data_IF_707293418089
#
_entry.id   IF_707293418089
#
_cell.length_a   1.000
_cell.length_b   1.000
_cell.length_c   1.000
_cell.angle_alpha   90.00
_cell.angle_beta   90.00
_cell.angle_gamma   90.00
#
_symmetry.space_group_name_H-M   'P 1'
#
loop_
_entity.id
_entity.type
_entity.pdbx_description
1 polymer ?
#
# COMPACT_ATOMS: atom_id res chain seq x y z
N UNK A 1 11.16 -14.49 -1.45
CA UNK A 1 11.21 -14.55 0.08
C UNK A 1 10.01 -13.56 0.42
N UNK A 2 9.87 -14.32 1.58
CA UNK A 2 8.06 -14.01 2.46
C UNK A 2 8.27 -14.64 3.66
N UNK A 3 8.18 -13.16 4.45
CA UNK A 3 8.09 -13.82 5.90
C UNK A 3 6.88 -12.99 6.61
N UNK A 4 6.99 -13.25 8.05
CA UNK A 4 6.36 -12.66 8.77
C UNK A 4 6.79 -11.72 9.94
N UNK A 5 7.71 -11.43 9.92
CA UNK A 5 8.68 -10.34 10.46
C UNK A 5 8.73 -8.83 9.70
N UNK A 6 8.06 -8.10 10.28
CA UNK A 6 7.64 -6.79 9.78
C UNK A 6 8.78 -6.04 9.09
N UNK A 7 9.57 -6.09 10.20
CA UNK A 7 11.28 -5.12 10.16
C UNK A 7 11.98 -5.91 9.04
N UNK A 8 12.06 -7.11 9.07
CA UNK A 8 12.78 -8.11 8.02
C UNK A 8 12.39 -7.56 6.83
N UNK A 9 10.96 -7.78 6.43
CA UNK A 9 10.06 -7.24 5.00
C UNK A 9 10.57 -5.98 5.18
N UNK A 10 10.47 -5.06 5.54
CA UNK A 10 10.94 -3.52 5.27
C UNK A 10 12.71 -3.54 5.11
N UNK A 11 13.41 -3.91 5.58
CA UNK A 11 15.00 -3.56 5.16
C UNK A 11 14.97 -3.41 3.85
N UNK A 12 15.77 -2.25 3.74
CA UNK A 12 16.55 -2.10 2.53
C UNK A 12 15.54 -1.96 1.22
N UNK A 13 13.98 -2.17 1.44
CA UNK A 13 13.62 -2.15 0.51
C UNK A 13 13.09 -0.38 -0.22
N UNK A 14 12.89 -0.87 -1.60
CA UNK A 14 12.97 0.39 -2.55
C UNK A 14 11.27 0.66 -2.62
N UNK A 15 10.46 -0.18 -1.93
CA UNK A 15 8.79 -0.08 -1.80
C UNK A 15 8.34 -0.54 -0.78
N UNK A 16 7.85 0.57 -0.07
CA UNK A 16 6.50 0.13 1.19
C UNK A 16 4.85 0.03 0.55
N UNK A 17 4.70 -1.03 0.55
CA UNK A 17 3.34 -1.26 0.21
C UNK A 17 2.19 -2.20 0.76
N UNK A 18 0.94 -1.17 1.16
CA UNK A 18 -0.11 -1.72 2.15
C UNK A 18 -1.24 -1.78 1.62
N UNK A 19 -2.30 -1.99 1.99
CA UNK A 19 -3.69 -2.28 2.00
C UNK A 19 -4.62 -2.39 3.00
N UNK A 20 -5.59 -2.40 2.72
CA UNK A 20 -6.74 -2.60 3.79
C UNK A 20 -7.13 -3.61 4.32
N UNK A 21 -7.01 -3.90 5.36
CA UNK A 21 -7.03 -5.23 6.27
C UNK A 21 -8.31 -6.25 5.91
N UNK A 22 -9.17 -5.44 5.72
CA UNK A 22 -10.99 -5.97 5.83
C UNK A 22 -11.29 -5.60 4.13
N UNK A 23 -11.38 -6.45 3.12
CA UNK A 23 -11.33 -6.58 1.93
C UNK A 23 -12.94 -6.45 1.94
N UNK A 24 -13.33 -5.36 0.88
CA UNK A 24 -14.47 -5.59 0.59
C UNK A 24 -15.55 -7.23 0.50
N UNK A 25 -16.48 -6.58 1.25
CA UNK A 25 -17.32 -7.93 1.39
C UNK A 25 -17.06 -9.15 2.36
N UNK A 26 -16.07 -8.52 3.20
CA UNK A 26 -15.49 -9.64 4.24
C UNK A 26 -15.58 -8.60 5.50
N UNK A 27 -16.86 -7.90 5.91
CA UNK A 27 -16.87 -7.18 7.10
C UNK A 27 -16.94 -8.20 8.38
N UNK A 28 -17.92 -9.53 7.92
CA UNK A 28 -17.97 -10.34 9.01
C UNK A 28 -16.38 -11.09 9.71
N UNK A 29 -15.47 -10.14 9.16
CA UNK A 29 -14.28 -11.34 9.78
C UNK A 29 -12.92 -9.84 10.10
N UNK A 30 -13.54 -8.66 10.08
CA UNK A 30 -13.00 -7.26 10.90
C UNK A 30 -12.20 -8.13 12.39
N UNK A 31 -12.75 -8.52 13.31
CA UNK A 31 -12.39 -8.29 14.16
C UNK A 31 -11.32 -9.32 13.89
N UNK A 32 -11.29 -10.14 13.70
CA UNK A 32 -10.20 -11.36 13.39
C UNK A 32 -9.11 -10.90 12.26
N UNK A 33 -9.64 -10.29 11.74
CA UNK A 33 -8.47 -9.59 11.02
C UNK A 33 -7.34 -8.76 11.30
N UNK A 34 -8.49 -7.72 12.23
CA UNK A 34 -7.80 -6.52 12.84
C UNK A 34 -6.50 -7.24 13.91
N UNK A 35 -7.05 -8.21 14.43
CA UNK A 35 -5.72 -9.02 15.48
C UNK A 35 -5.22 -9.88 14.98
N UNK A 36 -4.79 -10.35 13.65
CA UNK A 36 -4.45 -11.03 12.62
C UNK A 36 -3.11 -9.81 12.27
N UNK A 37 -3.69 -8.66 11.31
CA UNK A 37 -3.36 -7.27 11.12
C UNK A 37 -2.34 -6.78 11.55
N UNK A 38 -3.08 -6.08 12.60
CA UNK A 38 -2.73 -5.62 13.51
C UNK A 38 -1.06 -5.03 13.69
N UNK A 39 -0.23 -6.09 13.96
CA UNK A 39 1.08 -5.90 13.70
C UNK A 39 1.74 -5.57 12.58
N UNK A 40 0.68 -5.23 11.52
CA UNK A 40 1.62 -5.55 9.45
C UNK A 40 1.13 -3.78 9.40
N UNK A 41 1.49 -2.72 10.51
CA UNK A 41 0.77 -1.47 9.36
C UNK A 41 2.29 -0.70 9.14
N UNK A 42 2.13 -0.22 8.39
CA UNK A 42 3.29 1.14 7.78
C UNK A 42 3.26 2.32 8.69
N UNK A 43 4.65 2.32 9.60
CA UNK A 43 4.54 3.66 10.38
C UNK A 43 6.36 4.52 10.03
N UNK A 44 6.06 5.78 10.23
CA UNK A 44 7.43 6.42 10.12
C UNK A 44 8.64 5.69 10.74
N UNK A 45 8.86 4.81 11.62
CA UNK A 45 9.71 4.40 12.10
C UNK A 45 10.07 2.85 11.19
N UNK A 46 8.80 2.62 10.60
CA UNK A 46 8.89 1.38 9.65
C UNK A 46 9.87 2.09 8.77
N UNK A 47 9.04 2.66 8.18
CA UNK A 47 10.19 3.58 6.75
C UNK A 47 11.19 3.67 7.16
N UNK A 48 11.63 4.02 8.02
CA UNK A 48 13.44 4.50 8.34
C UNK A 48 14.03 2.81 8.25
N UNK A 49 13.30 1.79 8.19
CA UNK A 49 14.03 0.74 8.13
C UNK A 49 14.85 0.03 6.30
N UNK A 50 13.79 0.93 5.58
CA UNK A 50 13.90 0.83 4.33
C UNK A 50 15.15 2.09 3.65
N UNK A 51 15.36 1.82 2.30
CA UNK A 51 16.09 2.99 1.88
C UNK A 51 15.65 4.49 1.82
N UNK A 52 16.48 5.46 1.92
CA UNK A 52 16.27 6.52 1.76
C UNK A 52 15.36 7.47 1.11
N UNK A 53 14.82 6.84 0.10
CA UNK A 53 14.26 7.22 -1.14
C UNK A 53 13.60 6.08 -1.73
N UNK A 54 13.02 5.31 -0.62
CA UNK A 54 11.61 4.19 -0.77
C UNK A 54 10.68 4.95 -0.73
N UNK A 55 9.96 4.43 -1.74
CA UNK A 55 8.29 4.60 -1.80
C UNK A 55 7.59 4.57 -0.94
N UNK A 56 6.55 4.90 -0.60
CA UNK A 56 5.24 4.64 0.20
C UNK A 56 3.98 4.49 -0.93
N UNK A 57 3.66 3.50 -0.64
CA UNK A 57 2.55 3.27 -1.39
C UNK A 57 1.47 2.41 -1.01
N UNK A 58 -0.25 2.95 -1.55
CA UNK A 58 -1.15 2.67 -1.07
C UNK A 58 -2.14 2.54 -2.09
N UNK A 59 -3.38 1.35 -2.09
CA UNK A 59 -4.36 1.18 -3.28
C UNK A 59 -5.71 2.49 -3.49
N UNK A 60 -5.62 2.62 -2.15
CA UNK A 60 -6.99 3.77 -1.99
C UNK A 60 -8.15 2.37 -1.86
N UNK A 61 -9.17 3.04 -0.89
CA UNK A 61 -9.49 4.09 -0.03
C UNK A 61 -8.34 3.75 1.65
N UNK A 62 -7.68 4.71 2.18
CA UNK A 62 -7.26 4.03 3.48
C UNK A 62 -7.47 4.08 4.57
N UNK A 63 -7.34 3.69 5.66
CA UNK A 63 -7.79 3.86 6.90
C UNK A 63 -6.50 4.01 8.07
N UNK A 64 -6.54 5.41 7.81
CA UNK A 64 -5.46 6.01 8.84
C UNK A 64 -5.41 5.58 10.09
N UNK A 65 -4.68 4.99 10.66
CA UNK A 65 -4.64 4.50 11.88
C UNK A 65 -4.98 2.93 12.03
N UNK A 66 -4.90 2.36 11.30
CA UNK A 66 -5.29 0.64 10.78
C UNK A 66 -4.06 0.66 9.79
N UNK A 67 -3.78 0.26 8.38
CA UNK A 67 -2.68 -0.51 7.89
C UNK A 67 -1.68 1.06 7.45
N UNK A 68 -1.97 2.17 8.26
CA UNK A 68 -0.93 3.22 7.53
C UNK A 68 -1.19 4.30 8.23
N UNK A 69 -0.40 5.01 9.43
CA UNK A 69 -0.31 5.36 10.41
C UNK A 69 -0.60 7.41 9.42
N UNK A 70 -1.54 8.06 10.40
CA UNK A 70 -1.73 8.94 9.24
C UNK A 70 -0.40 9.97 8.63
N UNK A 71 0.71 10.23 10.06
CA UNK A 71 1.80 11.06 9.79
C UNK A 71 2.54 10.37 8.16
N UNK A 72 2.48 8.90 8.11
CA UNK A 72 3.16 8.18 6.78
C UNK A 72 2.77 8.70 5.72
N UNK A 73 1.43 8.73 6.01
CA UNK A 73 0.02 8.59 4.83
C UNK A 73 0.36 9.97 4.08
N UNK A 74 -0.08 10.88 5.09
CA UNK A 74 0.67 12.20 4.85
C UNK A 74 1.94 12.80 4.10
N UNK A 75 3.11 12.25 5.15
CA UNK A 75 4.36 12.13 4.08
C UNK A 75 4.48 12.05 2.67
N UNK A 76 3.73 10.88 2.48
CA UNK A 76 3.98 9.90 1.34
C UNK A 76 2.57 10.55 0.45
N UNK A 77 2.38 11.37 0.67
CA UNK A 77 0.52 11.53 0.10
C UNK A 77 0.80 11.95 -1.90
N UNK A 78 2.29 12.61 -2.04
CA UNK A 78 2.42 12.74 -3.40
C UNK A 78 2.43 11.66 -4.24
N UNK A 79 3.60 10.61 -3.65
CA UNK A 79 3.46 9.10 -4.45
C UNK A 79 1.86 8.15 -3.85
N UNK A 80 1.79 8.69 -2.92
CA UNK A 80 0.02 7.56 -2.96
C UNK A 80 -1.03 8.25 -4.33
N UNK A 81 -0.89 9.88 -4.40
CA UNK A 81 -1.94 10.42 -5.47
C UNK A 81 -1.32 10.50 -6.70
N UNK A 82 0.16 10.08 -6.86
CA UNK A 82 0.05 9.85 -8.08
C UNK A 82 0.23 8.67 -8.63
N UNK A 83 0.28 7.57 -7.73
CA UNK A 83 0.07 6.10 -8.13
C UNK A 83 -1.42 6.02 -8.68
N UNK A 84 -2.29 6.91 -7.79
CA UNK A 84 -3.80 6.61 -8.17
C UNK A 84 -4.27 7.23 -9.72
N UNK A 85 -3.36 8.60 -9.68
CA UNK A 85 -3.84 9.02 -11.23
C UNK A 85 -3.15 8.04 -12.26
N UNK A 86 -2.13 7.21 -12.07
CA UNK A 86 -1.21 6.74 -12.86
C UNK A 86 -2.51 5.57 -13.38
N UNK A 87 -3.49 4.94 -12.38
CA UNK A 87 -4.14 4.11 -12.93
C UNK A 87 -5.36 4.84 -14.27
N UNK A 88 -5.41 6.39 -14.58
CA UNK A 88 -6.00 6.90 -15.91
C UNK A 88 -4.85 6.32 -17.04
N UNK A 89 -3.72 6.53 -16.71
CA UNK A 89 -2.69 6.44 -17.75
C UNK A 89 -2.47 4.95 -18.25
N UNK A 90 -2.24 4.56 -17.48
CA UNK A 90 -2.57 2.60 -17.37
C UNK A 90 -3.54 2.18 -18.14
N UNK A 91 -4.95 2.19 -17.54
CA UNK A 91 -5.97 2.02 -18.26
C UNK A 91 -6.23 2.34 -19.64
N UNK A 92 -5.45 4.23 -20.41
CA UNK A 92 -5.88 4.37 -21.19
C UNK A 92 -4.87 3.52 -22.36
N UNK A 93 -3.75 2.85 -21.95
CA UNK A 93 -2.91 2.08 -22.54
C UNK A 93 -3.27 0.86 -22.75
N UNK A 94 -3.80 0.13 -21.61
CA UNK A 94 -4.54 -1.33 -21.84
C UNK A 94 -5.48 -0.79 -22.83
N UNK A 95 -6.45 0.22 -22.92
CA UNK A 95 -7.84 0.19 -23.80
C UNK A 95 -7.04 0.02 -25.34
N UNK A 96 -6.44 1.39 -25.43
CA UNK A 96 -5.64 1.27 -26.82
C UNK A 96 -4.90 0.07 -27.06
N UNK A 97 -4.18 -0.49 -26.13
CA UNK A 97 -3.49 -1.81 -26.94
C UNK A 97 -4.89 -2.96 -27.41
N UNK A 98 -5.94 -3.05 -27.08
CA UNK A 98 -7.24 -3.92 -26.64
C UNK A 98 -8.08 -3.90 -28.03
N UNK A 99 -7.88 -2.28 -28.49
CA UNK A 99 -9.20 -2.29 -29.54
C UNK A 99 -8.28 -2.18 -30.50
N UNK A 100 -6.51 -2.15 -30.54
CA UNK A 100 -6.31 -2.55 -31.81
C UNK A 100 -6.76 -3.35 -32.93
N UNK A 101 -7.06 -3.62 -33.68
CA UNK A 101 -7.52 -4.43 -35.13
C UNK A 101 -6.44 -4.21 -35.61
N UNK A 102 -6.16 -5.54 -36.35
CA UNK A 102 -4.71 -5.68 -37.08
C UNK A 102 -4.50 -4.64 -38.01
#
# INVERSE_FOLDING_TARGET
>A
FCTEDLQEAARDADVLYTDIWVSMGREAEEARREAELGPYWITESLVKLAKPDALVMHCLPAHRGQEIDEKTFEAHAQTIFDQAENRLHVQKAILAELVKTE
#
